data_IF_581536552520
#
_entry.id   IF_581536552520
#
_cell.length_a   1.000
_cell.length_b   1.000
_cell.length_c   1.000
_cell.angle_alpha   90.00
_cell.angle_beta   90.00
_cell.angle_gamma   90.00
#
_symmetry.space_group_name_H-M   'P 1'
#
loop_
_entity.id
_entity.type
_entity.pdbx_description
1 polymer ?
#
# COMPACT_ATOMS: atom_id res chain seq x y z
N UNK A 1 -21.41 24.88 -7.20
CA UNK A 1 -19.99 24.03 -6.91
C UNK A 1 -20.67 22.54 -6.47
N UNK A 2 -20.13 21.83 -7.28
CA UNK A 2 -20.01 20.14 -6.99
C UNK A 2 -18.71 20.51 -5.19
N UNK A 3 -19.24 19.89 -4.25
CA UNK A 3 -18.61 19.45 -3.29
C UNK A 3 -17.60 18.67 -3.19
N UNK A 4 -16.61 18.39 -3.73
CA UNK A 4 -15.52 17.04 -4.09
C UNK A 4 -16.05 16.14 -2.43
N UNK A 5 -15.92 15.46 -2.87
CA UNK A 5 -15.95 14.18 -1.18
C UNK A 5 -14.40 14.19 -0.83
N UNK A 6 -14.08 13.46 0.15
CA UNK A 6 -12.96 13.38 0.92
C UNK A 6 -12.43 12.28 0.06
N UNK A 7 -13.16 11.58 -0.36
CA UNK A 7 -12.90 9.68 -0.88
C UNK A 7 -12.42 10.42 -2.36
N UNK A 8 -13.06 11.02 -2.95
CA UNK A 8 -12.56 11.72 -4.37
C UNK A 8 -11.32 12.39 -4.46
N UNK A 9 -11.07 13.35 -3.45
CA UNK A 9 -9.81 13.91 -2.99
C UNK A 9 -8.71 12.91 -3.15
N UNK A 10 -8.67 11.88 -2.34
CA UNK A 10 -7.36 11.10 -2.23
C UNK A 10 -7.88 10.71 -3.74
N UNK A 11 -8.98 9.84 -4.27
CA UNK A 11 -8.58 9.22 -5.71
C UNK A 11 -7.99 10.18 -6.71
N UNK A 12 -7.70 11.34 -6.78
CA UNK A 12 -7.02 12.41 -7.26
C UNK A 12 -5.58 12.33 -7.49
N UNK A 13 -5.20 12.50 -6.11
CA UNK A 13 -4.27 12.46 -5.25
C UNK A 13 -3.26 11.27 -5.59
N UNK A 14 -3.84 9.95 -5.51
CA UNK A 14 -3.38 8.61 -5.77
C UNK A 14 -3.30 8.73 -7.08
N UNK A 15 -4.10 9.07 -8.61
CA UNK A 15 -4.23 9.34 -9.49
C UNK A 15 -2.95 10.03 -10.21
N UNK A 16 -2.29 11.18 -9.05
CA UNK A 16 -1.50 11.91 -9.58
C UNK A 16 -0.07 11.44 -9.26
N UNK A 17 -0.16 10.20 -8.09
CA UNK A 17 0.66 9.54 -7.44
C UNK A 17 1.40 8.33 -8.86
N UNK A 18 0.36 7.42 -8.47
CA UNK A 18 0.54 6.84 -9.76
C UNK A 18 0.74 6.87 -10.82
N UNK A 19 0.57 8.32 -11.59
CA UNK A 19 1.54 8.87 -13.04
C UNK A 19 2.91 9.04 -12.94
N UNK A 20 3.54 9.05 -11.86
CA UNK A 20 4.75 8.62 -11.78
C UNK A 20 5.39 7.34 -11.64
N UNK A 21 4.51 6.19 -11.29
CA UNK A 21 4.24 4.80 -11.16
C UNK A 21 4.75 4.14 -12.45
N UNK A 22 5.17 2.61 -12.79
CA UNK A 22 5.31 1.90 -13.49
C UNK A 22 4.22 2.13 -14.19
N UNK A 23 4.03 1.48 -15.68
CA UNK A 23 2.72 0.85 -16.26
C UNK A 23 2.09 -0.15 -15.61
N UNK A 24 2.90 -0.74 -15.62
CA UNK A 24 2.64 -1.84 -15.00
C UNK A 24 1.49 -1.74 -13.24
N UNK A 25 2.05 -1.22 -12.51
CA UNK A 25 1.19 -1.08 -11.24
C UNK A 25 -0.18 0.01 -11.81
N UNK A 26 0.58 1.01 -12.64
CA UNK A 26 -1.01 1.67 -13.10
C UNK A 26 -2.02 0.51 -13.41
N UNK A 27 -1.64 -0.35 -14.42
CA UNK A 27 -2.58 -1.59 -14.64
C UNK A 27 -3.08 -2.37 -13.67
N UNK A 28 -2.12 -2.60 -12.49
CA UNK A 28 -2.91 -3.39 -11.62
C UNK A 28 -3.84 -2.80 -11.08
N UNK A 29 -3.98 -1.72 -10.82
CA UNK A 29 -4.87 -0.33 -9.95
C UNK A 29 -6.20 -0.69 -11.03
N UNK A 30 -5.78 -0.75 -12.36
CA UNK A 30 -7.00 -0.78 -12.89
C UNK A 30 -7.85 -2.19 -13.17
N UNK A 31 -6.83 -2.92 -13.14
CA UNK A 31 -7.31 -4.50 -13.40
C UNK A 31 -8.15 -4.71 -11.66
N UNK A 32 -7.93 -4.26 -10.57
CA UNK A 32 -8.60 -4.21 -9.50
C UNK A 32 -10.23 -3.78 -9.52
N UNK A 33 -10.22 -2.19 -10.14
CA UNK A 33 -11.16 -1.99 -10.37
C UNK A 33 -12.08 -2.20 -11.02
N UNK A 34 -12.01 -2.82 -12.09
CA UNK A 34 -13.10 -3.85 -13.16
C UNK A 34 -13.15 -5.07 -12.68
N UNK A 35 -12.48 -5.41 -11.89
CA UNK A 35 -13.37 -6.86 -11.27
C UNK A 35 -13.82 -6.49 -9.96
N UNK A 36 -13.98 -5.36 -9.60
CA UNK A 36 -14.84 -5.00 -9.05
C UNK A 36 -16.22 -4.55 -9.41
N UNK A 37 -16.16 -3.87 -10.81
CA UNK A 37 -17.45 -3.51 -11.26
C UNK A 37 -18.05 -4.89 -11.60
N UNK A 38 -17.54 -6.01 -12.06
CA UNK A 38 -18.26 -7.31 -12.82
C UNK A 38 -19.08 -7.65 -11.07
N UNK A 39 -18.69 -7.64 -10.16
CA UNK A 39 -19.55 -8.19 -9.26
C UNK A 39 -19.57 -9.53 -8.62
N UNK A 40 -18.64 -10.01 -9.33
CA UNK A 40 -18.17 -11.95 -9.70
C UNK A 40 -17.88 -12.07 -8.24
N UNK A 41 -18.41 -12.56 -6.84
CA UNK A 41 -17.59 -13.22 -5.78
C UNK A 41 -16.49 -14.43 -5.92
N UNK A 42 -16.43 -14.82 -6.84
CA UNK A 42 -15.56 -15.81 -7.06
C UNK A 42 -13.70 -14.77 -7.66
N UNK A 43 -14.37 -13.74 -8.17
CA UNK A 43 -12.96 -12.69 -8.17
C UNK A 43 -12.53 -12.03 -7.24
N UNK A 44 -12.91 -11.67 -5.89
CA UNK A 44 -12.88 -11.35 -4.19
C UNK A 44 -11.28 -11.65 -4.38
N UNK A 45 -10.57 -12.92 -4.44
CA UNK A 45 -9.63 -13.34 -3.94
C UNK A 45 -8.67 -12.51 -4.65
N UNK A 46 -9.20 -12.76 -6.02
CA UNK A 46 -7.97 -11.78 -7.42
C UNK A 46 -7.89 -10.34 -6.82
N UNK A 47 -8.94 -10.22 -6.34
CA UNK A 47 -8.97 -8.02 -5.95
C UNK A 47 -7.54 -8.17 -4.53
N UNK A 48 -8.21 -9.34 -3.96
CA UNK A 48 -6.83 -9.12 -2.42
C UNK A 48 -5.56 -9.30 -3.30
N UNK A 49 -5.26 -10.37 -4.07
CA UNK A 49 -4.01 -10.88 -4.50
C UNK A 49 -3.47 -9.60 -5.25
N UNK A 50 -4.72 -8.94 -5.98
CA UNK A 50 -3.38 -7.76 -6.74
C UNK A 50 -3.39 -6.43 -5.82
N UNK A 51 -4.56 -5.73 -5.03
CA UNK A 51 -3.79 -4.94 -3.79
C UNK A 51 -2.29 -5.36 -3.46
N UNK A 52 -2.56 -6.77 -2.98
CA UNK A 52 -0.92 -7.45 -2.31
C UNK A 52 -0.01 -6.73 -3.24
N UNK A 53 -0.21 -6.98 -4.57
CA UNK A 53 1.16 -6.66 -5.23
C UNK A 53 1.34 -5.64 -5.83
N UNK A 54 -0.11 -4.71 -5.87
CA UNK A 54 -0.11 -3.35 -5.84
C UNK A 54 1.09 -2.81 -4.61
N UNK A 55 0.89 -2.96 -3.13
CA UNK A 55 1.65 -2.84 -1.96
C UNK A 55 3.08 -3.23 -2.15
N UNK A 56 3.10 -4.17 -2.86
CA UNK A 56 4.99 -4.74 -2.96
C UNK A 56 5.57 -3.80 -4.12
N UNK A 57 4.72 -3.40 -5.61
CA UNK A 57 5.32 -2.38 -6.22
C UNK A 57 5.14 -1.01 -5.29
N UNK A 58 4.37 -0.47 -4.82
CA UNK A 58 4.53 0.72 -4.02
C UNK A 58 5.59 0.53 -3.01
N UNK A 59 6.17 -0.22 -2.60
CA UNK A 59 7.04 -0.34 -1.27
C UNK A 59 8.55 -0.38 -2.03
N UNK A 60 8.70 -1.36 -3.24
CA UNK A 60 9.87 -1.00 -3.88
C UNK A 60 10.44 0.49 -4.44
N UNK A 61 9.07 0.94 -5.27
CA UNK A 61 9.54 2.32 -5.79
C UNK A 61 9.20 3.55 -4.63
N UNK A 62 8.72 2.81 -3.52
CA UNK A 62 9.12 4.34 -2.44
C UNK A 62 10.36 3.93 -1.74
N UNK A 63 10.67 2.72 -1.82
CA UNK A 63 12.21 2.82 -1.35
C UNK A 63 13.16 3.22 -1.98
N UNK A 64 13.33 3.11 -3.39
CA UNK A 64 14.43 3.19 -4.53
C UNK A 64 14.07 5.03 -4.08
N UNK A 65 12.60 5.35 -4.12
CA UNK A 65 13.11 7.11 -4.63
C UNK A 65 13.60 7.85 -3.35
N UNK A 66 12.96 6.69 -1.93
CA UNK A 66 13.59 7.30 -0.34
C UNK A 66 15.00 7.61 -0.23
N UNK A 67 15.43 6.01 -0.63
CA UNK A 67 16.43 5.88 0.15
C UNK A 67 17.60 5.35 -0.79
N UNK A 68 17.91 6.08 -2.46
CA UNK A 68 18.27 5.38 -3.36
C UNK A 68 19.62 4.92 -3.40
N UNK A 69 20.39 5.84 -2.63
CA UNK A 69 21.94 5.03 -1.75
C UNK A 69 21.97 4.28 -0.58
N UNK A 70 20.66 3.67 -0.02
CA UNK A 70 20.85 2.36 0.67
C UNK A 70 21.07 1.13 -0.22
N UNK A 71 22.39 0.66 0.22
CA UNK A 71 22.53 -0.53 -0.85
C UNK A 71 23.15 -1.85 0.36
N UNK A 72 22.81 -1.65 2.45
CA UNK A 72 23.11 -2.32 2.85
C UNK A 72 21.93 -3.75 2.75
N UNK A 73 22.05 -4.74 3.31
CA UNK A 73 20.99 -5.83 3.55
C UNK A 73 20.11 -5.29 4.22
N UNK A 74 20.55 -4.42 5.61
CA UNK A 74 19.96 -3.99 6.83
C UNK A 74 19.89 -2.70 6.97
N UNK A 75 18.34 -2.29 7.46
CA UNK A 75 18.23 -0.84 8.40
C UNK A 75 17.91 -0.56 9.25
N UNK A 76 18.28 -0.10 9.98
CA UNK A 76 18.70 0.43 11.10
C UNK A 76 17.26 1.74 11.34
N UNK A 77 16.05 1.24 12.62
CA UNK A 77 15.04 2.17 12.67
C UNK A 77 15.19 2.89 14.18
N UNK A 78 14.70 4.13 14.37
CA UNK A 78 14.89 4.85 15.21
C UNK A 78 15.14 4.46 16.55
N UNK A 79 13.89 3.28 16.87
CA UNK A 79 14.36 2.61 17.72
C UNK A 79 15.67 1.63 17.89
N UNK A 80 15.86 1.60 17.36
CA UNK A 80 17.38 0.74 17.09
C UNK A 80 17.28 -0.46 17.05
N UNK A 81 15.94 -0.98 16.07
CA UNK A 81 16.09 -2.22 15.99
C UNK A 81 16.20 -2.38 13.77
N UNK A 82 16.96 -3.51 13.50
CA UNK A 82 17.40 -3.60 12.60
C UNK A 82 16.68 -4.37 11.88
N UNK A 83 16.68 -4.22 10.34
CA UNK A 83 15.11 -4.74 10.00
C UNK A 83 15.55 -5.06 8.58
N UNK A 84 15.38 -6.33 8.25
CA UNK A 84 15.93 -6.52 6.53
C UNK A 84 15.50 -6.29 5.33
N UNK A 85 15.84 -5.40 4.74
CA UNK A 85 14.98 -4.69 3.43
C UNK A 85 15.82 -5.09 2.22
N UNK A 86 16.43 -6.28 1.83
CA UNK A 86 17.17 -6.98 0.71
C UNK A 86 15.64 -7.63 0.22
N UNK A 87 16.02 -7.99 -0.85
CA UNK A 87 14.98 -9.10 -1.65
C UNK A 87 12.97 -8.56 -1.41
N UNK A 88 12.46 -9.32 -1.20
CA UNK A 88 10.86 -9.46 -1.14
C UNK A 88 10.58 -8.78 -0.01
N UNK A 89 11.09 -8.16 0.88
CA UNK A 89 10.95 -7.92 2.42
C UNK A 89 10.20 -6.28 1.90
N UNK A 90 8.59 -6.47 1.64
CA UNK A 90 8.62 -5.23 1.24
C UNK A 90 8.01 -4.31 2.26
N UNK A 91 7.55 -5.19 3.55
CA UNK A 91 7.05 -4.50 4.42
C UNK A 91 7.83 -3.79 5.26
N UNK A 92 9.14 -4.45 5.56
CA UNK A 92 10.34 -3.79 5.80
C UNK A 92 10.73 -2.60 5.10
N UNK A 93 10.48 -2.52 3.80
CA UNK A 93 10.89 -1.70 2.71
C UNK A 93 10.39 -0.67 2.81
N UNK A 94 8.71 -0.71 3.31
CA UNK A 94 7.91 0.62 3.42
C UNK A 94 8.06 1.07 4.52
N UNK A 95 8.48 0.37 5.57
CA UNK A 95 8.87 0.31 7.33
C UNK A 95 9.71 1.85 7.20
N UNK A 96 11.00 1.37 6.81
CA UNK A 96 12.48 2.18 6.15
C UNK A 96 11.90 3.13 5.59
N UNK A 97 11.32 3.30 4.44
CA UNK A 97 10.93 4.67 3.45
C UNK A 97 10.39 5.30 4.22
N UNK A 98 9.13 5.13 4.78
CA UNK A 98 8.03 5.88 5.44
C UNK A 98 8.52 6.74 6.62
N UNK A 99 9.34 5.63 7.61
CA UNK A 99 9.91 6.68 8.97
C UNK A 99 11.09 7.52 8.17
N UNK A 100 11.99 7.43 7.44
CA UNK A 100 13.08 8.51 6.47
C UNK A 100 12.34 9.60 6.52
N UNK A 101 10.44 9.36 5.33
CA UNK A 101 9.81 10.64 4.73
C UNK A 101 9.18 11.33 6.49
N UNK A 102 9.33 10.57 7.53
CA UNK A 102 8.79 11.27 8.47
C UNK A 102 9.82 12.27 9.49
N UNK A 103 10.93 11.29 9.35
CA UNK A 103 12.18 12.33 9.83
C UNK A 103 12.50 13.68 9.57
N UNK A 104 12.37 13.42 7.82
CA UNK A 104 12.78 14.72 6.96
C UNK A 104 11.58 15.75 7.04
N UNK A 105 10.37 15.36 6.98
CA UNK A 105 8.62 16.04 7.13
C UNK A 105 9.07 16.10 8.94
N UNK A 106 9.74 15.97 9.86
CA UNK A 106 9.44 16.65 11.39
C UNK A 106 7.89 15.87 11.78
N UNK A 107 7.38 15.27 11.35
CA UNK A 107 6.09 14.77 11.98
C UNK A 107 6.14 13.31 12.32
N UNK A 108 5.16 13.18 13.26
CA UNK A 108 4.61 11.99 13.42
C UNK A 108 3.48 11.32 13.14
N UNK A 109 3.73 9.97 12.47
CA UNK A 109 1.92 10.05 11.39
C UNK A 109 1.94 8.25 11.73
N UNK A 110 1.11 8.10 11.78
CA UNK A 110 0.21 6.55 11.81
C UNK A 110 0.36 6.20 10.24
N UNK A 111 1.04 6.47 9.46
CA UNK A 111 1.06 5.95 7.96
C UNK A 111 1.58 4.77 7.96
N UNK A 112 2.82 4.58 8.42
CA UNK A 112 3.36 3.01 8.26
C UNK A 112 2.89 2.28 9.57
N UNK A 113 2.24 2.26 10.54
CA UNK A 113 1.33 1.36 11.13
C UNK A 113 0.05 0.62 10.42
N UNK A 114 -0.57 1.90 9.68
CA UNK A 114 -1.88 1.43 9.27
C UNK A 114 -1.51 0.97 7.45
N UNK A 115 -0.26 1.18 7.44
CA UNK A 115 0.09 0.01 5.87
C UNK A 115 0.34 -1.42 6.60
N UNK A 116 0.84 -1.54 7.18
CA UNK A 116 1.56 -2.93 8.06
C UNK A 116 0.37 -3.69 8.27
N UNK A 117 -0.49 -3.11 9.30
CA UNK A 117 -2.06 -3.79 9.58
C UNK A 117 -2.90 -3.94 7.98
N UNK A 118 -3.02 -2.80 7.22
CA UNK A 118 -3.83 -3.57 5.98
C UNK A 118 -3.12 -4.74 5.41
N UNK A 119 -1.38 -4.57 5.16
CA UNK A 119 -0.77 -5.81 4.47
C UNK A 119 -1.07 -7.46 5.31
N UNK A 120 -1.04 -7.48 7.04
CA UNK A 120 -0.81 -8.21 7.26
C UNK A 120 -2.20 -8.87 7.72
N UNK A 121 -3.23 -7.99 7.23
CA UNK A 121 -4.78 -8.12 7.21
C UNK A 121 -4.92 -9.01 5.76
N UNK A 122 -4.59 -8.16 5.15
CA UNK A 122 -4.67 -9.35 3.33
C UNK A 122 -4.19 -10.58 3.49
N UNK A 123 -3.06 -10.50 4.30
CA UNK A 123 -1.84 -11.90 4.19
C UNK A 123 -2.88 -12.96 5.06
N UNK A 124 -3.46 -12.28 6.66
CA UNK A 124 -4.31 -13.23 6.91
C UNK A 124 -5.81 -13.46 6.23
N UNK A 125 -6.24 -13.22 5.56
CA UNK A 125 -7.33 -13.59 4.45
C UNK A 125 -7.33 -14.60 4.46
N UNK A 126 -5.78 -14.36 3.26
CA UNK A 126 -5.24 -15.24 1.83
C UNK A 126 -5.03 -16.70 2.71
N UNK A 127 -4.32 -16.19 4.09
CA UNK A 127 -4.40 -17.42 4.84
C UNK A 127 -5.57 -18.57 4.81
N UNK A 128 -6.42 -17.60 5.46
CA UNK A 128 -7.90 -18.45 5.83
C UNK A 128 -8.65 -19.24 4.56
N UNK A 129 -8.38 -18.71 3.96
CA UNK A 129 -8.92 -19.10 2.23
C UNK A 129 -8.07 -20.90 1.70
N UNK A 130 -6.74 -20.32 1.96
CA UNK A 130 -6.00 -21.37 1.38
C UNK A 130 -5.37 -22.56 2.56
N UNK A 131 -6.39 -22.76 3.75
CA UNK A 131 -6.64 -23.55 5.39
C UNK A 131 -7.94 -24.60 4.99
N UNK A 132 -8.50 -24.52 3.41
CA UNK A 132 -9.58 -25.45 3.68
C UNK A 132 -10.58 -25.30 4.35
N UNK A 133 -10.41 -24.01 5.04
CA UNK A 133 -11.70 -23.67 6.39
C UNK A 133 -12.06 -22.71 5.04
N UNK A 134 -13.81 -22.76 4.65
CA UNK A 134 -14.91 -22.10 3.68
C UNK A 134 -15.45 -20.72 3.54
N UNK A 135 -13.97 -20.09 4.13
CA UNK A 135 -14.54 -18.59 4.63
C UNK A 135 -14.39 -17.80 3.31
N UNK A 136 -15.55 -17.82 2.58
CA UNK A 136 -15.63 -16.69 1.43
C UNK A 136 -15.30 -15.15 1.85
N UNK A 137 -14.13 -15.19 0.63
CA UNK A 137 -13.99 -12.88 0.73
C UNK A 137 -15.32 -12.74 0.27
N UNK A 138 -16.09 -11.75 1.10
CA UNK A 138 -17.27 -11.11 1.59
C UNK A 138 -16.89 -9.94 0.73
N UNK A 139 -17.94 -9.18 -0.11
CA UNK A 139 -17.44 -8.05 -1.16
C UNK A 139 -17.59 -7.01 0.03
N UNK A 140 -17.43 -6.88 1.59
CA UNK A 140 -17.30 -5.66 2.28
C UNK A 140 -16.19 -6.01 2.20
N UNK A 141 -15.13 -7.25 2.89
CA UNK A 141 -13.54 -7.41 3.38
C UNK A 141 -12.71 -7.09 2.01
N UNK A 142 -13.30 -7.04 0.65
CA UNK A 142 -12.91 -6.41 -0.07
C UNK A 142 -12.63 -4.85 -0.51
N UNK A 143 -13.86 -4.27 -0.58
CA UNK A 143 -14.39 -2.85 -0.39
C UNK A 143 -13.29 -2.42 0.10
N UNK A 144 -13.21 -3.02 1.90
CA UNK A 144 -12.63 -2.28 2.96
C UNK A 144 -11.32 -2.22 2.62
N UNK A 145 -10.84 -3.25 1.36
CA UNK A 145 -9.39 -3.40 1.52
C UNK A 145 -8.97 -1.91 0.56
N UNK A 146 -9.89 -2.13 -0.65
CA UNK A 146 -9.74 -1.25 -1.47
C UNK A 146 -9.70 0.16 -0.85
N UNK A 147 -10.45 0.92 -0.03
CA UNK A 147 -10.63 1.85 0.72
C UNK A 147 -9.77 2.20 1.39
N UNK A 148 -8.98 1.43 2.63
CA UNK A 148 -8.16 1.59 2.93
C UNK A 148 -6.55 1.45 2.19
N UNK A 149 -6.86 0.87 0.96
CA UNK A 149 -5.56 1.45 0.33
C UNK A 149 -5.37 2.77 -0.48
N UNK A 150 -6.08 3.37 -0.94
CA UNK A 150 -6.46 4.35 -1.38
C UNK A 150 -6.06 5.66 -0.50
N UNK A 151 -6.75 5.72 0.42
CA UNK A 151 -5.99 6.57 2.43
C UNK A 151 -4.96 6.02 2.14
N UNK A 152 -4.61 5.32 2.85
CA UNK A 152 -3.14 4.90 3.03
C UNK A 152 -2.17 5.31 1.54
N UNK A 153 -2.33 5.70 0.31
CA UNK A 153 -1.80 5.79 -0.54
C UNK A 153 -1.71 7.46 -0.53
N UNK A 154 -2.59 7.57 -0.58
CA UNK A 154 -3.07 9.36 -0.43
C UNK A 154 -2.54 9.99 0.98
N UNK A 155 -1.95 9.08 1.80
CA UNK A 155 -1.39 9.84 3.46
C UNK A 155 0.30 9.83 2.66
N UNK A 156 0.32 8.75 2.28
CA UNK A 156 1.95 8.46 1.67
C UNK A 156 2.24 9.79 0.54
N UNK A 157 1.85 10.00 -0.14
CA UNK A 157 1.48 11.13 -1.00
C UNK A 157 2.08 12.59 -0.18
N UNK A 158 0.84 13.12 1.08
CA UNK A 158 0.56 13.82 1.40
C UNK A 158 2.16 14.22 2.15
N UNK A 159 2.73 12.57 3.10
CA UNK A 159 4.09 12.64 4.00
C UNK A 159 4.71 13.30 3.00
N UNK A 160 5.35 12.94 1.40
CA UNK A 160 6.43 13.01 0.32
C UNK A 160 5.99 14.27 -0.18
N UNK A 161 5.09 15.48 -0.13
CA UNK A 161 4.77 16.72 -0.03
C UNK A 161 5.37 17.53 0.77
N UNK A 162 5.21 17.42 2.11
CA UNK A 162 5.62 17.85 3.36
C UNK A 162 7.46 17.85 3.29
N UNK A 163 8.10 17.08 2.32
CA UNK A 163 9.54 16.79 2.54
C UNK A 163 10.00 17.84 1.38
N UNK A 164 9.09 18.18 0.02
CA UNK A 164 9.50 18.64 -1.31
C UNK A 164 9.59 20.64 -0.61
#
# INVERSE_FOLDING_TARGET
MTSVTSFEEYQERVGLFFSELPTTTLQKLSAIEDLMEDGNPERYSQVLTSCRRLWEDVAQVLFEEVLPDHKEKMFKTKTGKEIDVSGDHYNNKISAAIETLQERAAKNTLVGSEIIYLIDWMEQINKLQSSGVHSEVTRDQVMRCIIHTYIALGDILKLRDDVS
#
